data_IF_859043467788
#
_entry.id   IF_859043467788
#
_cell.length_a   1.000
_cell.length_b   1.000
_cell.length_c   1.000
_cell.angle_alpha   90.00
_cell.angle_beta   90.00
_cell.angle_gamma   90.00
#
_symmetry.space_group_name_H-M   'P 1'
#
loop_
_entity.id
_entity.type
_entity.pdbx_description
1 polymer ?
#
# COMPACT_ATOMS: atom_id res chain seq x y z
N UNK A 1 -5.96 -14.72 -16.21
CA UNK A 1 -4.84 -14.17 -16.27
C UNK A 1 -5.31 -13.15 -15.24
N UNK A 2 -6.03 -12.29 -15.24
CA UNK A 2 -6.67 -11.08 -14.01
C UNK A 2 -6.68 -11.69 -12.68
N UNK A 3 -7.33 -12.93 -12.33
CA UNK A 3 -7.62 -13.52 -11.53
C UNK A 3 -6.71 -14.28 -10.76
N UNK A 4 -5.89 -14.63 -11.40
CA UNK A 4 -3.99 -14.76 -10.70
C UNK A 4 -3.54 -13.94 -10.55
N UNK A 5 -3.58 -12.30 -11.39
CA UNK A 5 -3.33 -10.89 -10.18
C UNK A 5 -3.44 -10.41 -9.25
N UNK A 6 -5.11 -11.22 -9.60
CA UNK A 6 -5.80 -10.14 -8.26
C UNK A 6 -5.90 -11.29 -6.79
N UNK A 7 -5.57 -12.75 -6.82
CA UNK A 7 -5.35 -13.58 -6.36
C UNK A 7 -3.83 -13.76 -5.58
N UNK A 8 -3.40 -13.60 -6.34
CA UNK A 8 -1.37 -14.34 -5.90
C UNK A 8 -0.73 -13.38 -5.23
N UNK A 9 -0.75 -12.07 -5.30
CA UNK A 9 0.21 -10.99 -4.53
C UNK A 9 0.45 -10.90 -3.33
N UNK A 10 -0.83 -11.30 -2.08
CA UNK A 10 -0.61 -11.38 -0.88
C UNK A 10 0.41 -12.68 -0.66
N UNK A 11 0.28 -13.70 -1.69
CA UNK A 11 1.05 -14.98 -1.40
C UNK A 11 2.70 -15.06 -2.03
N UNK A 12 2.60 -13.94 -2.80
CA UNK A 12 4.24 -13.61 -3.25
C UNK A 12 4.62 -12.87 -2.16
N UNK A 13 3.92 -11.74 -1.69
CA UNK A 13 4.64 -10.75 -0.14
C UNK A 13 4.98 -12.00 0.42
N UNK A 14 4.56 -13.25 1.11
CA UNK A 14 4.87 -13.82 2.27
C UNK A 14 6.13 -14.75 1.63
N UNK A 15 6.35 -15.05 0.40
CA UNK A 15 7.57 -15.74 0.11
C UNK A 15 8.46 -14.55 -0.03
N UNK A 16 8.41 -13.13 -0.44
CA UNK A 16 9.36 -12.44 -0.90
C UNK A 16 9.99 -11.84 0.96
N UNK A 17 9.31 -12.21 1.72
CA UNK A 17 9.83 -12.14 3.01
C UNK A 17 11.35 -12.79 3.35
N UNK A 18 11.29 -14.00 2.23
CA UNK A 18 12.78 -14.55 2.23
C UNK A 18 13.30 -14.19 1.42
N UNK A 19 12.83 -14.71 -0.20
CA UNK A 19 13.44 -14.65 -1.45
C UNK A 19 13.31 -13.49 -2.18
N UNK A 20 13.03 -11.99 -1.51
CA UNK A 20 12.42 -10.96 -2.40
C UNK A 20 11.37 -11.00 -3.55
N UNK A 21 11.27 -9.82 -4.30
CA UNK A 21 10.40 -9.71 -4.79
C UNK A 21 10.90 -10.12 -6.61
N UNK A 22 11.14 -11.68 -6.43
CA UNK A 22 11.43 -12.20 -7.81
C UNK A 22 10.94 -13.33 -8.23
N UNK A 23 11.30 -13.60 -9.74
CA UNK A 23 10.49 -15.39 -10.00
C UNK A 23 10.67 -16.59 -8.65
N UNK A 24 11.39 -16.42 -8.30
CA UNK A 24 11.71 -17.66 -7.19
C UNK A 24 10.30 -17.55 -5.96
N UNK A 25 10.26 -15.90 -5.46
CA UNK A 25 9.17 -15.73 -4.70
C UNK A 25 7.68 -16.34 -5.58
N UNK A 26 7.71 -15.90 -6.87
CA UNK A 26 6.65 -15.88 -7.56
C UNK A 26 6.20 -17.14 -7.85
N UNK A 27 6.79 -18.12 -8.46
CA UNK A 27 6.75 -19.42 -8.72
C UNK A 27 6.43 -20.22 -7.20
N UNK A 28 7.40 -19.96 -6.02
CA UNK A 28 7.02 -20.32 -4.78
C UNK A 28 5.41 -20.44 -3.82
N UNK A 29 5.05 -18.85 -4.33
CA UNK A 29 3.43 -18.56 -4.17
C UNK A 29 2.81 -19.57 -4.88
N UNK A 30 2.86 -19.59 -6.22
CA UNK A 30 2.04 -20.32 -7.06
C UNK A 30 1.90 -21.84 -6.79
N UNK A 31 2.96 -22.71 -6.36
CA UNK A 31 3.10 -23.77 -6.33
C UNK A 31 2.38 -24.23 -4.69
N UNK A 32 2.70 -23.26 -3.70
CA UNK A 32 1.96 -23.38 -2.57
C UNK A 32 0.08 -23.13 -2.63
N UNK A 33 -0.19 -22.70 -3.88
CA UNK A 33 -1.72 -22.16 -4.21
C UNK A 33 -2.46 -22.88 -5.24
N UNK A 34 -1.43 -23.83 -5.44
CA UNK A 34 -1.69 -24.65 -6.39
C UNK A 34 -2.35 -23.90 -8.31
N UNK A 35 -2.12 -22.40 -8.47
CA UNK A 35 -1.60 -22.10 -9.31
C UNK A 35 -0.24 -22.74 -10.07
N UNK A 36 -0.90 -22.81 -11.84
CA UNK A 36 -0.09 -23.44 -12.54
C UNK A 36 0.65 -22.45 -13.21
N UNK A 37 2.43 -22.98 -13.32
CA UNK A 37 3.26 -22.11 -13.40
C UNK A 37 3.20 -21.35 -14.90
N UNK A 38 2.41 -22.20 -15.57
CA UNK A 38 1.98 -21.47 -17.31
C UNK A 38 0.60 -19.79 -17.01
N UNK A 39 0.02 -19.98 -16.13
CA UNK A 39 -0.30 -18.97 -15.62
C UNK A 39 0.00 -17.86 -14.75
N UNK A 40 1.19 -18.36 -13.84
CA UNK A 40 1.31 -17.36 -12.98
C UNK A 40 2.63 -16.64 -13.69
N UNK A 41 3.62 -17.24 -14.49
CA UNK A 41 4.78 -17.02 -15.41
C UNK A 41 4.44 -15.75 -16.10
N UNK A 42 3.11 -15.42 -17.06
CA UNK A 42 2.99 -14.38 -17.92
C UNK A 42 2.22 -13.50 -16.75
N UNK A 43 1.73 -13.51 -15.94
CA UNK A 43 0.51 -12.39 -15.39
C UNK A 43 1.78 -11.42 -14.52
N UNK A 44 3.43 -12.36 -14.23
CA UNK A 44 3.70 -11.69 -13.62
C UNK A 44 5.05 -11.50 -14.15
N UNK A 45 5.21 -11.32 -15.40
CA UNK A 45 6.69 -11.47 -16.18
C UNK A 45 7.42 -10.01 -16.23
N UNK A 46 6.82 -8.67 -15.89
CA UNK A 46 7.52 -7.45 -16.10
C UNK A 46 8.69 -6.97 -15.08
N UNK A 47 8.93 -7.89 -13.83
CA UNK A 47 9.50 -8.05 -12.97
C UNK A 47 9.24 -7.38 -11.84
N UNK A 48 10.27 -7.06 -10.69
CA UNK A 48 9.67 -6.66 -9.76
C UNK A 48 8.62 -6.01 -9.12
N UNK A 49 8.47 -4.38 -10.06
CA UNK A 49 8.07 -3.46 -9.98
C UNK A 49 6.45 -3.84 -9.69
N UNK A 50 6.52 -4.80 -11.07
CA UNK A 50 4.82 -5.20 -11.78
C UNK A 50 4.11 -6.15 -10.62
N UNK A 51 4.91 -7.17 -9.50
CA UNK A 51 4.61 -7.72 -8.88
C UNK A 51 4.23 -7.05 -7.16
N UNK A 52 4.89 -5.81 -7.39
CA UNK A 52 4.58 -4.98 -5.96
C UNK A 52 3.31 -4.05 -6.28
N UNK A 53 3.78 -3.50 -7.86
CA UNK A 53 2.47 -2.65 -7.98
C UNK A 53 1.21 -3.58 -7.79
N UNK A 54 0.97 -5.10 -8.28
CA UNK A 54 -0.21 -6.03 -7.92
C UNK A 54 -0.32 -6.62 -6.54
N UNK A 55 0.33 -6.19 -5.66
CA UNK A 55 0.51 -6.14 -4.40
C UNK A 55 0.03 -4.84 -3.48
N UNK A 56 0.46 -4.06 -4.20
CA UNK A 56 -0.47 -2.50 -3.56
C UNK A 56 -1.88 -2.34 -4.09
N UNK A 57 -2.10 -3.29 -5.04
CA UNK A 57 -3.13 -3.20 -5.90
C UNK A 57 -4.67 -3.69 -5.19
N UNK A 58 -3.90 -5.15 -4.24
CA UNK A 58 -4.93 -5.85 -3.50
C UNK A 58 -5.13 -5.06 -2.24
N UNK A 59 -4.07 -4.39 -1.72
CA UNK A 59 -4.28 -3.46 -0.74
C UNK A 59 -4.99 -2.51 -0.74
N UNK A 60 -4.94 -2.01 -1.73
CA UNK A 60 -6.02 -0.51 -2.36
C UNK A 60 -7.61 -1.67 -2.19
N UNK A 61 -7.44 -2.77 -2.74
CA UNK A 61 -9.12 -3.75 -2.89
C UNK A 61 -9.62 -3.99 -1.32
N UNK A 62 -8.32 -4.77 -0.59
CA UNK A 62 -9.21 -4.64 0.95
C UNK A 62 -9.32 -3.25 1.47
N UNK A 63 -8.56 -1.95 1.23
CA UNK A 63 -9.00 -0.85 2.01
C UNK A 63 -10.26 -0.53 1.19
N UNK A 64 -11.06 -0.40 0.26
CA UNK A 64 -12.48 -0.16 -0.86
C UNK A 64 -13.29 -0.96 0.34
N UNK A 65 -12.84 -2.50 0.35
CA UNK A 65 -14.15 -3.65 1.03
C UNK A 65 -14.02 -2.49 2.54
N UNK A 66 -12.70 -2.86 3.41
CA UNK A 66 -12.65 -2.48 4.48
C UNK A 66 -13.21 -1.36 5.29
N UNK A 67 -13.83 0.27 3.80
CA UNK A 67 -14.17 1.35 4.50
C UNK A 67 -15.48 1.25 3.41
N UNK A 68 -16.59 0.94 3.35
CA UNK A 68 -17.75 1.18 3.08
C UNK A 68 -18.74 2.51 3.11
N UNK A 69 -19.03 2.70 2.04
CA UNK A 69 -19.83 4.69 2.83
C UNK A 69 -20.22 4.75 4.10
N UNK A 70 -21.31 3.86 4.74
CA UNK A 70 -21.59 4.09 5.95
C UNK A 70 -20.35 4.03 6.90
N UNK A 71 -19.65 3.01 6.88
CA UNK A 71 -18.40 3.57 7.80
C UNK A 71 -17.84 4.98 7.77
N UNK A 72 -17.43 4.87 6.58
CA UNK A 72 -16.59 6.67 6.51
C UNK A 72 -17.59 7.50 6.98
N UNK A 73 -18.73 7.50 6.59
CA UNK A 73 -19.85 8.72 7.32
C UNK A 73 -20.03 8.82 8.00
N UNK A 74 -19.74 8.29 8.84
CA UNK A 74 -20.07 8.14 10.42
C UNK A 74 -18.41 8.63 11.54
N UNK A 75 -17.54 9.07 10.72
CA UNK A 75 -16.55 9.34 11.01
C UNK A 75 -16.18 11.05 10.45
N UNK A 76 -15.08 11.90 11.13
CA UNK A 76 -14.65 13.13 10.41
C UNK A 76 -13.75 12.89 9.38
N UNK A 77 -13.31 14.07 9.14
CA UNK A 77 -12.64 13.60 8.07
C UNK A 77 -11.23 13.46 8.44
N UNK A 78 -10.46 13.86 9.37
CA UNK A 78 -8.93 13.61 10.18
C UNK A 78 -9.61 12.17 10.30
N UNK A 79 -10.11 11.67 11.36
CA UNK A 79 -11.08 9.90 11.55
C UNK A 79 -10.64 9.60 10.61
N UNK A 80 -11.38 9.40 9.22
CA UNK A 80 -11.74 9.27 8.01
C UNK A 80 -9.83 9.03 7.45
N UNK A 81 -9.46 9.68 7.44
CA UNK A 81 -7.84 9.53 6.73
C UNK A 81 -6.95 8.76 7.26
N UNK A 82 -6.73 9.32 8.71
CA UNK A 82 -6.12 8.58 10.07
C UNK A 82 -6.41 7.08 9.62
N UNK A 83 -7.88 6.53 9.79
CA UNK A 83 -7.94 5.23 9.61
C UNK A 83 -7.60 4.60 8.45
N UNK A 84 -7.74 5.20 7.37
CA UNK A 84 -7.38 4.28 5.87
C UNK A 84 -5.92 4.26 5.67
N UNK A 85 -5.06 5.48 6.53
CA UNK A 85 -3.61 4.85 6.60
C UNK A 85 -3.46 3.73 7.62
N UNK A 86 -3.60 3.72 8.78
CA UNK A 86 -3.43 3.12 9.66
C UNK A 86 -3.32 1.44 9.14
N UNK A 87 -5.14 1.54 8.49
CA UNK A 87 -5.28 -0.28 8.30
C UNK A 87 -4.36 -0.49 6.99
N UNK A 88 -3.53 0.24 6.06
CA UNK A 88 -2.88 -0.04 5.23
C UNK A 88 -1.35 -0.71 6.01
N UNK A 89 -0.99 -0.44 7.38
CA UNK A 89 0.28 -0.67 8.06
C UNK A 89 -0.26 -2.15 8.25
N UNK A 90 -1.51 -1.78 9.06
CA UNK A 90 -2.37 -3.16 9.58
C UNK A 90 -2.15 -4.45 8.79
N UNK A 91 -2.58 -4.16 7.67
CA UNK A 91 -3.27 -5.13 6.22
C UNK A 91 -1.44 -5.65 5.99
N UNK A 92 -0.27 -5.14 6.22
CA UNK A 92 1.05 -5.98 5.92
C UNK A 92 2.10 -5.88 6.80
N UNK A 93 1.38 -5.68 8.42
CA UNK A 93 2.02 -5.91 9.63
C UNK A 93 2.98 -7.19 9.80
N UNK A 94 2.12 -8.30 9.25
CA UNK A 94 2.84 -9.72 9.01
C UNK A 94 3.70 -9.67 7.67
N UNK A 95 3.98 -8.84 7.11
CA UNK A 95 4.90 -9.37 5.46
C UNK A 95 5.30 -7.39 5.80
N UNK A 96 6.16 -7.00 6.80
CA UNK A 96 6.42 -5.67 7.25
C UNK A 96 8.07 -6.12 6.22
N UNK A 97 9.03 -7.15 6.43
CA UNK A 97 10.49 -7.41 5.64
C UNK A 97 9.94 -7.34 4.06
N UNK A 98 8.55 -8.07 3.54
CA UNK A 98 8.55 -7.46 2.07
C UNK A 98 8.33 -5.86 1.92
N UNK A 99 7.41 -5.31 2.70
CA UNK A 99 7.50 -4.21 2.11
C UNK A 99 8.51 -3.48 2.41
N UNK A 100 9.57 -3.53 3.20
CA UNK A 100 11.44 -3.23 3.20
C UNK A 100 12.07 -3.19 2.08
N UNK A 101 11.72 -4.51 1.60
CA UNK A 101 12.23 -4.88 0.07
C UNK A 101 11.72 -4.16 -0.86
N UNK A 102 10.20 -3.78 -1.25
CA UNK A 102 9.65 -3.34 -1.82
C UNK A 102 10.01 -1.78 -2.37
N UNK A 103 9.58 -1.36 -0.82
CA UNK A 103 10.63 0.46 -0.54
C UNK A 103 11.74 0.75 -1.23
N UNK A 104 12.61 -0.50 -1.13
CA UNK A 104 13.96 -0.18 -1.32
C UNK A 104 13.72 -0.32 -3.00
N UNK A 105 13.43 -1.59 -3.80
CA UNK A 105 13.40 -1.68 -5.01
C UNK A 105 12.17 -0.04 -5.82
N UNK A 106 11.41 0.43 -4.98
CA UNK A 106 10.44 1.63 -5.69
C UNK A 106 11.38 3.01 -5.54
N UNK A 107 12.47 3.04 -4.90
CA UNK A 107 13.52 3.76 -4.56
C UNK A 107 14.66 3.77 -5.34
N UNK A 108 14.71 2.36 -6.14
CA UNK A 108 15.37 2.95 -7.24
C UNK A 108 15.55 4.11 -8.23
N UNK A 109 16.37 4.90 -9.05
CA UNK A 109 15.97 5.73 -9.63
C UNK A 109 15.50 5.45 -11.21
N UNK A 110 15.82 4.79 -11.62
CA UNK A 110 15.11 3.27 -12.83
C UNK A 110 13.41 3.33 -12.45
N UNK A 111 12.70 3.23 -11.48
CA UNK A 111 11.52 2.84 -10.78
C UNK A 111 10.68 4.00 -10.31
N UNK A 112 11.25 5.27 -10.22
CA UNK A 112 10.93 6.62 -9.49
C UNK A 112 9.93 6.98 -10.29
N UNK A 113 9.20 7.24 -11.65
CA UNK A 113 8.43 8.11 -12.07
C UNK A 113 7.49 6.45 -11.90
N UNK A 114 7.75 5.22 -11.75
CA UNK A 114 6.56 4.85 -12.10
C UNK A 114 5.95 4.34 -10.28
N UNK A 115 6.99 4.56 -9.31
CA UNK A 115 6.83 4.76 -7.73
C UNK A 115 5.88 6.15 -7.57
N UNK A 116 6.11 7.18 -8.39
CA UNK A 116 5.52 8.28 -8.15
C UNK A 116 3.43 7.97 -8.58
N UNK A 117 4.08 7.90 -9.48
CA UNK A 117 2.27 7.32 -9.70
C UNK A 117 1.98 6.60 -9.19
N UNK A 118 2.35 5.03 -8.61
CA UNK A 118 1.68 4.41 -7.36
C UNK A 118 1.24 4.94 -6.62
N UNK A 119 2.03 5.48 -5.91
CA UNK A 119 1.72 6.77 -4.41
C UNK A 119 0.68 8.42 -4.80
N UNK A 120 0.57 8.10 -6.01
CA UNK A 120 -0.52 8.92 -6.23
C UNK A 120 -1.88 8.36 -6.48
N UNK A 121 -1.68 7.37 -6.97
CA UNK A 121 -3.38 6.53 -6.77
C UNK A 121 -3.82 6.17 -5.64
N UNK A 122 -2.79 6.09 -4.63
CA UNK A 122 -3.14 5.36 -3.18
C UNK A 122 -3.66 6.86 -2.55
N UNK A 123 -2.45 7.87 -2.72
CA UNK A 123 -3.24 9.13 -2.02
C UNK A 123 -4.61 9.37 -2.58
N UNK A 124 -4.84 9.42 -3.84
CA UNK A 124 -5.67 9.61 -4.90
C UNK A 124 -7.10 8.56 -4.19
N UNK A 125 -6.55 7.19 -3.58
CA UNK A 125 -8.05 6.56 -3.28
C UNK A 125 -8.53 6.58 -1.77
N UNK A 126 -7.24 7.38 -1.14
CA UNK A 126 -7.75 7.44 -0.27
C UNK A 126 -8.81 8.57 0.35
N UNK A 127 -8.54 9.88 -0.74
CA UNK A 127 -9.21 10.63 -0.47
C UNK A 127 -10.62 10.46 -1.11
N UNK A 128 -10.62 9.85 -2.22
CA UNK A 128 -11.87 9.17 -2.52
C UNK A 128 -12.60 8.55 -1.59
N UNK A 129 -12.49 7.68 -0.86
CA UNK A 129 -12.74 7.03 0.00
C UNK A 129 -13.75 7.76 1.10
N UNK A 130 -12.55 8.81 1.75
CA UNK A 130 -12.66 10.17 2.56
C UNK A 130 -13.87 10.89 2.09
N UNK A 131 -14.41 11.11 0.77
CA UNK A 131 -15.24 11.66 0.24
C UNK A 131 -14.69 12.89 -0.49
N UNK A 132 -13.80 12.98 -0.53
CA UNK A 132 -13.30 14.20 -1.55
C UNK A 132 -13.91 13.95 -2.64
N UNK A 133 -14.44 15.45 -3.05
CA UNK A 133 -14.93 15.98 -4.66
C UNK A 133 -14.02 17.26 -5.15
N UNK A 134 -13.01 17.04 -4.76
CA UNK A 134 -12.20 18.17 -5.43
C UNK A 134 -11.90 18.28 -6.67
N UNK A 135 -12.09 19.30 -7.46
CA UNK A 135 -10.96 18.81 -8.63
C UNK A 135 -10.33 20.36 -9.13
N UNK A 136 -10.15 20.95 -7.89
CA UNK A 136 -9.43 22.30 -8.22
C UNK A 136 -7.92 22.00 -7.41
N UNK A 137 -7.26 23.32 -7.45
CA UNK A 137 -5.52 23.01 -7.16
C UNK A 137 -5.79 22.09 -5.69
N UNK A 138 -6.69 22.34 -4.77
CA UNK A 138 -6.95 21.51 -3.23
C UNK A 138 -7.08 19.78 -4.09
N UNK A 139 -7.64 19.51 -4.79
CA UNK A 139 -7.24 18.54 -5.11
C UNK A 139 -6.06 17.82 -5.39
N UNK A 140 -4.91 18.60 -6.02
CA UNK A 140 -3.37 18.28 -6.43
C UNK A 140 -2.88 18.29 -4.77
N UNK A 141 -3.03 19.65 -3.96
CA UNK A 141 -2.19 19.80 -2.57
C UNK A 141 -2.71 18.88 -1.55
N UNK A 142 -3.86 18.35 -1.31
CA UNK A 142 -3.90 17.31 -0.99
C UNK A 142 -3.60 16.10 -0.83
N UNK A 143 -3.51 15.30 -2.25
CA UNK A 143 -2.74 14.35 -2.58
C UNK A 143 -1.65 14.01 -2.17
N UNK A 144 -0.70 15.38 -2.51
CA UNK A 144 0.81 15.38 -2.25
C UNK A 144 1.14 15.10 -0.74
N UNK A 145 0.25 16.47 0.04
CA UNK A 145 0.39 16.00 1.34
C UNK A 145 0.18 14.75 2.11
N UNK A 146 -0.70 14.24 1.74
CA UNK A 146 -1.28 13.06 2.25
C UNK A 146 0.02 11.81 1.63
N UNK A 147 0.56 11.85 0.63
CA UNK A 147 1.84 11.49 0.00
C UNK A 147 3.23 11.91 0.96
N UNK A 148 3.34 12.78 1.62
CA UNK A 148 4.17 12.66 2.21
C UNK A 148 4.16 12.42 3.59
N UNK A 149 2.99 12.56 4.09
CA UNK A 149 2.16 11.63 5.11
C UNK A 149 2.50 10.00 5.46
N UNK A 150 2.00 9.51 4.27
CA UNK A 150 1.71 8.26 4.28
C UNK A 150 3.59 8.00 3.88
N UNK A 151 4.45 8.33 3.08
CA UNK A 151 5.68 8.07 2.59
C UNK A 151 6.54 8.13 4.55
N UNK A 152 6.42 9.06 4.92
CA UNK A 152 6.99 9.41 6.24
C UNK A 152 6.45 8.46 7.65
N UNK A 153 5.37 8.14 7.37
CA UNK A 153 4.96 6.96 8.37
C UNK A 153 5.22 5.84 7.82
N UNK A 154 5.15 5.25 6.60
CA UNK A 154 5.84 4.15 6.27
C UNK A 154 7.69 3.67 7.09
N UNK A 155 7.77 5.22 6.45
CA UNK A 155 9.71 4.97 7.01
C UNK A 155 9.70 4.52 8.50
N UNK A 156 8.61 5.58 9.39
CA UNK A 156 8.55 5.16 10.89
C UNK A 156 8.12 3.28 11.03
N UNK A 157 7.48 3.04 10.16
CA UNK A 157 6.88 2.18 10.19
C UNK A 157 8.00 0.52 10.19
N UNK A 158 8.72 0.72 9.01
CA UNK A 158 9.55 -0.35 9.24
C UNK A 158 10.32 -0.07 10.16
N UNK A 159 10.50 0.35 11.14
CA UNK A 159 11.92 0.39 11.80
C UNK A 159 10.89 0.42 12.96
N UNK A 160 9.45 0.17 13.73
CA UNK A 160 8.86 -0.08 14.61
C UNK A 160 9.03 -1.21 15.55
N UNK A 161 9.29 -1.26 16.57
CA UNK A 161 9.51 -2.30 17.11
C UNK A 161 8.75 -2.47 18.60
N UNK A 162 7.77 -0.95 18.60
CA UNK A 162 6.86 -1.11 20.14
C UNK A 162 5.72 -1.94 19.70
N UNK A 163 4.86 -2.31 21.06
CA UNK A 163 3.87 -3.19 20.82
C UNK A 163 2.48 -2.57 20.16
N UNK A 164 1.81 -3.53 19.08
CA UNK A 164 1.08 -2.91 18.52
C UNK A 164 1.57 -2.01 17.81
N UNK A 165 2.59 -1.30 17.37
CA UNK A 165 3.08 -0.45 16.72
C UNK A 165 2.89 0.75 16.80
N UNK A 166 2.44 0.90 18.02
CA UNK A 166 2.17 2.14 18.86
C UNK A 166 3.21 3.94 18.30
N UNK A 167 4.18 3.51 18.41
CA UNK A 167 5.01 4.60 17.76
C UNK A 167 4.40 5.01 16.29
N UNK A 168 4.37 4.18 15.52
CA UNK A 168 3.71 4.23 14.63
C UNK A 168 2.34 5.20 14.50
N UNK A 169 1.36 4.54 14.95
CA UNK A 169 -0.02 5.24 15.15
C UNK A 169 0.48 6.75 16.15
N UNK A 170 1.44 6.60 16.92
CA UNK A 170 1.65 8.40 17.43
C UNK A 170 2.57 8.91 16.49
N UNK A 171 3.30 8.55 15.53
CA UNK A 171 3.97 9.71 14.43
C UNK A 171 2.80 9.53 13.69
N UNK A 172 1.85 8.92 13.15
CA UNK A 172 1.03 9.29 12.06
C UNK A 172 0.04 10.54 12.79
N UNK A 173 -0.93 10.56 14.07
CA UNK A 173 -1.09 11.18 14.41
C UNK A 173 -0.72 12.81 14.82
N UNK A 174 0.68 12.76 14.71
CA UNK A 174 1.01 14.04 14.86
C UNK A 174 1.29 14.74 13.63
N UNK A 175 1.59 13.62 12.59
CA UNK A 175 1.73 14.19 11.15
C UNK A 175 0.54 14.68 11.07
N UNK A 176 -0.97 14.24 10.88
CA UNK A 176 -2.04 14.51 10.36
C UNK A 176 -2.08 15.83 11.50
N UNK A 177 -1.58 15.99 12.37
CA UNK A 177 -2.16 17.77 13.23
C UNK A 177 -1.44 18.52 12.84
N UNK A 178 -0.07 17.99 12.31
CA UNK A 178 0.75 19.12 11.34
C UNK A 178 -0.08 19.36 10.23
N UNK A 179 -0.44 18.49 9.53
CA UNK A 179 -0.71 19.04 8.02
C UNK A 179 -2.22 19.49 7.75
N UNK A 180 -3.40 18.37 8.39
CA UNK A 180 -4.41 18.87 8.45
C UNK A 180 -5.11 19.66 9.11
N UNK A 181 -4.41 21.27 9.19
CA UNK A 181 -5.14 22.50 9.66
C UNK A 181 -6.32 23.26 8.82
N UNK A 182 -6.65 22.01 7.84
CA UNK A 182 -7.79 22.71 6.74
C UNK A 182 -9.06 23.32 7.86
#
# INVERSE_FOLDING_TARGET
MDEVRQFLPPFIADEAVFDGWTPTARDAAAAAQGVEAGLATPAFDKGPMDMIDAWIGHIDAQMIEAFPPERIAAMKIRERIRALVAFRFEAVAHQREALRRATAIMALPANLARTARISWRTADLMWRLAGDTATDYNHYTKRMILSGVYGSTLMAFLDDESPDFADTHAFLERRIDNVMQF
#
